data_IF_996511896691
#
_entry.id   IF_996511896691
#
_cell.length_a   1.000
_cell.length_b   1.000
_cell.length_c   1.000
_cell.angle_alpha   90.00
_cell.angle_beta   90.00
_cell.angle_gamma   90.00
#
_symmetry.space_group_name_H-M   'P 1'
#
loop_
_entity.id
_entity.type
_entity.pdbx_description
1 polymer ?
#
# COMPACT_ATOMS: atom_id res chain seq x y z
N UNK A 1 -18.08 -44.10 -32.77
CA UNK A 1 -18.62 -43.96 -31.13
C UNK A 1 -17.61 -43.89 -30.01
N UNK A 2 -16.55 -44.14 -30.26
CA UNK A 2 -16.15 -43.93 -28.74
C UNK A 2 -15.63 -42.36 -28.11
N UNK A 3 -15.30 -41.23 -28.76
CA UNK A 3 -15.49 -39.39 -28.65
C UNK A 3 -16.43 -39.16 -27.71
N UNK A 4 -17.48 -39.56 -27.95
CA UNK A 4 -18.18 -39.06 -27.35
C UNK A 4 -18.59 -39.58 -25.40
N UNK A 5 -18.03 -40.23 -25.11
CA UNK A 5 -18.11 -41.06 -23.88
C UNK A 5 -16.58 -40.30 -23.16
N UNK A 6 -15.92 -40.25 -23.31
CA UNK A 6 -14.64 -39.38 -22.77
C UNK A 6 -14.74 -37.80 -22.44
N UNK A 7 -15.68 -37.08 -23.28
CA UNK A 7 -15.63 -35.72 -22.85
C UNK A 7 -16.92 -35.38 -21.96
N UNK A 8 -17.97 -36.48 -22.06
CA UNK A 8 -19.08 -36.62 -20.46
C UNK A 8 -17.56 -37.03 -19.35
N UNK A 9 -17.45 -37.77 -19.41
CA UNK A 9 -16.75 -38.43 -18.22
C UNK A 9 -15.75 -37.22 -17.60
N UNK A 10 -15.13 -36.08 -18.90
CA UNK A 10 -13.89 -35.64 -18.36
C UNK A 10 -14.79 -34.06 -18.01
N UNK A 11 -15.91 -33.87 -18.53
CA UNK A 11 -16.75 -32.62 -18.14
C UNK A 11 -16.89 -33.26 -16.42
N UNK A 12 -17.69 -33.96 -15.84
CA UNK A 12 -18.18 -34.53 -14.87
C UNK A 12 -17.44 -34.87 -13.66
N UNK A 13 -16.23 -35.20 -13.96
CA UNK A 13 -14.96 -34.92 -13.36
C UNK A 13 -14.16 -33.53 -12.59
N UNK A 14 -13.89 -32.55 -13.80
CA UNK A 14 -14.22 -31.41 -13.63
C UNK A 14 -15.14 -30.61 -12.83
N UNK A 15 -16.60 -30.73 -13.07
CA UNK A 15 -17.80 -30.41 -12.29
C UNK A 15 -16.83 -31.03 -10.25
N UNK A 16 -16.91 -32.23 -10.42
CA UNK A 16 -16.77 -32.53 -9.46
C UNK A 16 -15.26 -31.94 -8.44
N UNK A 17 -14.20 -31.92 -9.43
CA UNK A 17 -13.43 -30.95 -8.61
C UNK A 17 -13.72 -29.58 -8.37
N UNK A 18 -14.27 -28.95 -9.53
CA UNK A 18 -15.00 -27.76 -8.74
C UNK A 18 -15.60 -27.41 -7.72
N UNK A 19 -16.71 -28.36 -7.68
CA UNK A 19 -17.53 -28.45 -6.53
C UNK A 19 -16.92 -28.79 -5.68
N UNK A 20 -15.73 -29.58 -5.42
CA UNK A 20 -15.02 -29.21 -4.16
C UNK A 20 -13.96 -28.52 -3.88
N UNK A 21 -13.54 -28.29 -4.51
CA UNK A 21 -12.93 -26.42 -5.07
C UNK A 21 -13.53 -25.48 -4.17
N UNK A 22 -14.84 -25.33 -4.57
CA UNK A 22 -15.74 -24.83 -3.83
C UNK A 22 -16.21 -24.30 -2.65
N UNK A 23 -16.54 -25.33 -2.52
CA UNK A 23 -17.51 -25.89 -1.06
C UNK A 23 -16.05 -25.47 -0.01
N UNK A 24 -14.50 -25.76 -0.24
CA UNK A 24 -13.51 -25.70 0.24
C UNK A 24 -13.35 -23.90 0.34
N UNK A 25 -13.27 -23.18 -0.88
CA UNK A 25 -13.35 -21.77 -0.89
C UNK A 25 -14.54 -20.86 0.10
N UNK A 26 -15.64 -21.63 0.35
CA UNK A 26 -16.95 -20.65 0.73
C UNK A 26 -16.38 -21.28 2.57
N UNK A 27 -15.52 -22.13 2.71
CA UNK A 27 -15.44 -22.77 3.71
C UNK A 27 -14.08 -21.74 4.73
N UNK A 28 -13.16 -21.39 3.66
CA UNK A 28 -12.21 -20.85 4.49
C UNK A 28 -12.55 -19.16 3.90
N UNK A 29 -13.13 -18.68 3.03
CA UNK A 29 -14.13 -17.46 3.67
C UNK A 29 -14.58 -17.29 4.27
N UNK A 30 -16.09 -18.31 4.78
CA UNK A 30 -16.38 -17.79 6.35
C UNK A 30 -15.52 -18.51 7.51
N UNK A 31 -14.70 -18.63 7.54
CA UNK A 31 -13.89 -18.36 8.97
C UNK A 31 -12.55 -17.11 8.71
N UNK A 32 -12.14 -16.54 7.81
CA UNK A 32 -11.86 -15.52 7.38
C UNK A 32 -12.84 -14.42 7.99
N UNK A 33 -13.83 -14.62 7.36
CA UNK A 33 -14.88 -13.22 7.93
C UNK A 33 -15.57 -13.38 8.96
N UNK A 34 -15.34 -14.42 9.63
CA UNK A 34 -15.72 -14.53 11.41
C UNK A 34 -14.29 -14.07 12.12
N UNK A 35 -12.86 -14.17 11.57
CA UNK A 35 -11.68 -13.83 12.14
C UNK A 35 -11.77 -11.89 11.92
N UNK A 36 -12.03 -11.66 10.69
CA UNK A 36 -12.09 -10.45 10.80
C UNK A 36 -13.28 -9.91 11.44
N UNK A 37 -14.38 -10.06 11.44
CA UNK A 37 -15.35 -9.42 12.23
C UNK A 37 -14.69 -9.54 13.58
N UNK A 38 -13.99 -10.40 14.46
CA UNK A 38 -13.45 -10.55 15.67
C UNK A 38 -12.19 -9.50 15.59
N UNK A 39 -11.77 -8.98 14.71
CA UNK A 39 -10.19 -8.01 14.51
C UNK A 39 -10.39 -6.61 13.84
N UNK A 40 -11.80 -6.77 13.56
CA UNK A 40 -11.95 -5.35 12.53
C UNK A 40 -11.76 -4.05 13.23
N UNK A 41 -11.61 -3.60 14.33
CA UNK A 41 -10.93 -2.87 15.01
C UNK A 41 -9.48 -2.94 14.46
N UNK A 42 -8.85 -3.29 14.88
CA UNK A 42 -7.33 -3.22 14.29
C UNK A 42 -7.49 -2.83 12.91
N UNK A 43 -8.03 -3.29 11.59
CA UNK A 43 -7.87 -2.61 10.80
C UNK A 43 -8.77 -1.41 10.43
N UNK A 44 -9.83 -0.95 11.09
CA UNK A 44 -10.39 0.34 11.01
C UNK A 44 -9.34 1.04 11.65
N UNK A 45 -8.62 0.68 12.71
CA UNK A 45 -7.80 1.31 13.26
C UNK A 45 -6.65 1.96 12.32
N UNK A 46 -6.01 0.92 11.30
CA UNK A 46 -4.96 0.59 9.84
C UNK A 46 -5.65 1.87 9.49
N UNK A 47 -6.44 1.78 8.69
CA UNK A 47 -6.88 2.78 7.81
C UNK A 47 -7.28 4.18 8.49
N UNK A 48 -7.38 4.43 9.50
CA UNK A 48 -7.76 5.90 10.27
C UNK A 48 -6.13 6.24 10.46
N UNK A 49 -5.22 5.57 10.63
CA UNK A 49 -4.31 6.07 10.68
C UNK A 49 -3.07 6.00 9.21
N UNK A 50 -3.52 5.12 8.25
CA UNK A 50 -3.57 5.57 7.31
C UNK A 50 -3.36 6.75 6.44
N UNK A 51 -4.92 7.21 6.80
CA UNK A 51 -5.48 8.45 6.21
C UNK A 51 -4.86 9.70 7.33
N UNK A 52 -4.49 9.72 8.34
CA UNK A 52 -3.95 10.65 9.11
C UNK A 52 -2.50 10.96 8.98
N UNK A 53 -1.91 9.59 8.73
CA UNK A 53 -0.44 10.05 7.66
C UNK A 53 -0.34 10.46 6.95
N UNK A 54 -1.66 10.16 5.59
CA UNK A 54 -1.68 11.11 4.71
C UNK A 54 -1.98 12.40 4.81
N UNK A 55 -2.64 12.59 5.75
CA UNK A 55 -3.42 14.38 5.93
C UNK A 55 -1.69 14.70 6.65
N UNK A 56 -0.79 14.21 7.42
CA UNK A 56 0.45 14.70 7.72
C UNK A 56 1.03 15.29 7.08
N UNK A 57 1.92 14.20 6.20
CA UNK A 57 2.68 14.65 5.57
C UNK A 57 2.21 15.33 3.98
N UNK A 58 0.85 15.92 3.88
CA UNK A 58 0.48 16.86 3.30
C UNK A 58 0.67 18.14 4.44
N UNK A 59 0.64 18.01 5.24
CA UNK A 59 0.52 19.35 6.48
C UNK A 59 1.87 19.33 6.34
N UNK A 60 2.96 18.95 6.69
CA UNK A 60 4.64 19.50 6.57
C UNK A 60 4.64 20.29 5.75
N UNK A 61 4.15 20.50 4.32
CA UNK A 61 4.56 21.04 3.11
C UNK A 61 4.02 22.44 3.27
N UNK A 62 2.82 22.76 4.15
CA UNK A 62 2.16 24.15 4.12
C UNK A 62 3.41 24.94 5.14
N UNK A 63 3.99 23.47 6.50
CA UNK A 63 4.94 24.95 7.24
C UNK A 63 6.30 24.31 6.76
N UNK A 64 6.41 23.28 6.00
CA UNK A 64 8.40 23.15 5.06
C UNK A 64 8.18 24.85 4.35
N UNK A 65 9.55 24.61 4.91
CA UNK A 65 10.79 26.17 3.99
C UNK A 65 11.49 25.61 3.27
N UNK A 66 11.33 25.56 1.65
CA UNK A 66 12.25 25.45 0.73
C UNK A 66 13.91 25.23 1.50
N UNK A 67 14.92 24.71 1.55
CA UNK A 67 15.71 24.47 1.60
C UNK A 67 17.02 23.83 0.66
N UNK A 68 18.41 24.50 1.02
CA UNK A 68 19.30 23.26 -0.08
C UNK A 68 19.08 22.15 0.62
N UNK A 69 19.64 21.18 -0.16
CA UNK A 69 19.57 19.56 -0.02
C UNK A 69 20.38 19.21 1.28
N UNK A 70 20.41 18.38 2.55
CA UNK A 70 21.18 18.11 2.94
C UNK A 70 21.54 16.59 2.60
N UNK A 71 23.65 16.64 2.28
CA UNK A 71 23.55 15.67 2.28
C UNK A 71 24.42 14.97 2.93
N UNK A 72 24.00 13.97 2.90
CA UNK A 72 23.87 12.39 4.08
C UNK A 72 24.86 11.48 3.22
N UNK A 73 24.93 10.39 4.12
CA UNK A 73 26.34 9.41 3.56
C UNK A 73 25.21 8.56 2.61
N UNK A 74 24.11 8.82 2.67
CA UNK A 74 23.09 8.17 1.84
C UNK A 74 23.29 8.37 0.33
N UNK A 75 23.16 9.97 0.20
CA UNK A 75 23.26 10.07 -1.04
C UNK A 75 24.43 10.50 -1.62
N UNK A 76 25.81 10.13 -0.33
CA UNK A 76 27.48 9.70 -1.33
C UNK A 76 27.43 8.21 -1.86
N UNK A 77 26.38 7.34 -0.87
CA UNK A 77 26.53 6.30 -1.54
C UNK A 77 25.12 5.70 -2.28
N UNK A 78 24.34 6.33 -2.67
CA UNK A 78 23.24 5.88 -3.69
C UNK A 78 23.31 7.84 -4.18
N UNK A 79 23.87 7.62 -5.50
CA UNK A 79 23.28 8.88 -5.98
C UNK A 79 21.92 8.62 -6.97
N UNK A 80 21.30 9.77 -7.15
CA UNK A 80 20.03 10.38 -7.59
C UNK A 80 20.47 9.64 -8.98
N UNK A 81 19.13 9.00 -9.32
CA UNK A 81 19.40 8.22 -10.51
C UNK A 81 18.56 9.80 -11.97
N UNK A 82 17.91 10.69 -11.14
CA UNK A 82 17.75 11.23 -11.93
C UNK A 82 16.15 11.46 -12.54
N UNK A 83 15.33 12.52 -13.35
CA UNK A 83 14.41 12.43 -13.15
C UNK A 83 13.61 11.29 -14.11
N UNK A 84 14.89 11.44 -15.29
CA UNK A 84 14.62 10.87 -16.91
C UNK A 84 14.69 9.60 -16.43
N UNK A 85 14.90 8.88 -15.20
CA UNK A 85 15.19 7.41 -14.53
C UNK A 85 14.17 6.72 -13.49
N UNK A 86 13.37 7.81 -12.96
CA UNK A 86 12.27 7.75 -12.37
C UNK A 86 11.21 6.53 -12.51
N UNK A 87 10.92 6.44 -13.53
CA UNK A 87 10.44 5.17 -14.14
C UNK A 87 11.16 3.71 -12.96
N UNK A 88 12.06 3.43 -13.15
CA UNK A 88 13.03 2.27 -12.70
C UNK A 88 12.42 2.17 -11.26
N UNK A 89 12.79 3.26 -10.27
CA UNK A 89 12.16 3.10 -9.19
C UNK A 89 10.62 3.06 -8.54
N UNK A 90 10.15 3.36 -9.89
CA UNK A 90 8.32 3.13 -9.79
C UNK A 90 8.47 1.48 -10.13
N UNK A 91 8.73 1.42 -11.41
CA UNK A 91 8.79 -0.05 -11.71
C UNK A 91 9.35 -0.87 -10.75
N UNK A 92 10.25 -1.11 -9.35
CA UNK A 92 10.66 -1.71 -8.72
C UNK A 92 9.63 -2.13 -7.46
N UNK A 93 9.85 -0.51 -7.25
CA UNK A 93 8.52 -0.42 -6.12
C UNK A 93 6.60 -0.95 -6.91
N UNK A 94 6.69 -0.46 -7.68
CA UNK A 94 5.21 -1.36 -8.20
C UNK A 94 5.29 -3.30 -8.27
N UNK A 95 6.64 -3.54 -8.43
CA UNK A 95 7.03 -4.99 -8.59
C UNK A 95 6.42 -5.85 -7.37
N UNK A 96 7.44 -5.06 -6.83
CA UNK A 96 7.23 -5.31 -4.80
C UNK A 96 6.31 -5.64 -4.52
N UNK A 97 5.44 -4.20 -4.40
CA UNK A 97 4.01 -3.97 -4.07
C UNK A 97 3.20 -5.21 -4.82
N UNK A 98 3.13 -5.55 -6.32
CA UNK A 98 2.21 -6.60 -7.11
C UNK A 98 2.78 -7.68 -6.54
N UNK A 99 3.92 -8.37 -6.35
CA UNK A 99 4.35 -9.38 -5.59
C UNK A 99 3.52 -9.48 -4.08
N UNK A 100 3.75 -8.95 -3.58
CA UNK A 100 3.00 -8.57 -1.82
C UNK A 100 1.26 -8.77 -2.39
N UNK A 101 0.64 -8.71 -2.86
CA UNK A 101 -0.28 -8.81 -3.57
C UNK A 101 -0.52 -10.09 -4.24
N UNK A 102 -0.27 -10.58 -4.65
CA UNK A 102 -0.20 -11.97 -4.87
C UNK A 102 -0.02 -13.22 -3.94
N UNK A 103 0.92 -12.75 -3.46
CA UNK A 103 1.17 -13.77 -2.68
C UNK A 103 0.04 -13.86 -1.47
N UNK A 104 -0.95 -12.38 -1.04
CA UNK A 104 -2.35 -12.53 -0.55
C UNK A 104 -3.04 -13.92 -0.53
N UNK A 105 -3.17 -14.07 -1.97
CA UNK A 105 -3.98 -15.28 -2.78
C UNK A 105 -3.74 -16.52 -2.05
N UNK A 106 -1.94 -16.84 -1.35
CA UNK A 106 -1.52 -17.85 -1.11
C UNK A 106 -2.13 -18.88 -0.41
N UNK A 107 -2.68 -18.27 0.32
CA UNK A 107 -3.32 -19.79 1.30
C UNK A 107 -4.82 -19.93 1.00
N UNK A 108 -5.37 -19.33 -0.73
CA UNK A 108 -6.23 -19.89 -1.04
C UNK A 108 -5.84 -20.96 -2.14
N UNK A 109 -4.93 -20.97 -2.55
CA UNK A 109 -4.38 -21.73 -4.17
C UNK A 109 -3.82 -22.23 -3.58
N UNK A 110 -2.78 -22.59 -2.33
CA UNK A 110 -1.86 -23.97 -1.93
C UNK A 110 -2.56 -24.28 -0.88
N UNK A 111 -2.68 -25.65 -0.49
CA UNK A 111 -2.85 -26.90 0.40
C UNK A 111 -1.91 -26.56 1.51
N UNK A 112 -1.83 -26.10 1.78
CA UNK A 112 -0.42 -25.54 2.70
C UNK A 112 -1.25 -25.11 4.12
N UNK A 113 0.08 -25.23 5.42
CA UNK A 113 -0.88 -24.94 6.63
C UNK A 113 -1.74 -23.84 6.60
N UNK A 114 -2.91 -23.82 7.59
CA UNK A 114 -3.92 -22.56 7.78
C UNK A 114 -2.76 -21.44 8.21
N UNK A 115 -2.74 -20.69 7.26
CA UNK A 115 -2.19 -19.16 7.27
C UNK A 115 -3.00 -18.17 7.04
N UNK A 116 -4.00 -17.86 7.72
CA UNK A 116 -5.08 -16.46 7.98
C UNK A 116 -4.74 -15.23 7.38
N UNK A 117 -5.44 -15.34 6.69
CA UNK A 117 -5.03 -14.05 5.55
C UNK A 117 -5.20 -12.91 6.10
N UNK A 118 -5.80 -12.55 6.91
CA UNK A 118 -6.57 -11.20 8.05
C UNK A 118 -5.74 -11.16 8.83
N UNK A 119 -4.87 -12.48 9.43
CA UNK A 119 -4.11 -12.23 10.72
C UNK A 119 -2.66 -11.63 10.20
N UNK A 120 -2.42 -11.97 8.88
CA UNK A 120 -1.01 -11.42 8.11
C UNK A 120 -1.61 -9.92 8.09
N UNK A 121 -2.89 -9.07 7.28
CA UNK A 121 -2.73 -7.99 7.52
C UNK A 121 -3.06 -7.43 8.26
N UNK A 122 -3.38 -7.76 9.92
CA UNK A 122 -3.37 -7.29 11.33
C UNK A 122 -1.67 -6.61 11.36
N UNK A 123 -1.01 -7.95 11.38
CA UNK A 123 0.70 -7.93 11.18
C UNK A 123 1.52 -6.78 10.73
N UNK A 124 1.04 -6.69 9.53
CA UNK A 124 1.17 -5.86 8.36
C UNK A 124 0.95 -4.41 8.61
N UNK A 125 0.02 -4.37 8.61
CA UNK A 125 -0.88 -3.24 9.40
C UNK A 125 -0.37 -2.14 10.68
N UNK A 126 0.13 -2.92 11.56
CA UNK A 126 0.73 -3.06 13.19
C UNK A 126 2.18 -2.05 12.27
N UNK A 127 2.66 -3.00 11.85
CA UNK A 127 4.02 -2.04 11.42
C UNK A 127 4.40 -1.17 10.59
N UNK A 128 3.17 -1.03 9.51
CA UNK A 128 2.98 -0.06 8.93
C UNK A 128 2.44 1.63 9.75
N UNK A 129 1.88 1.34 10.53
CA UNK A 129 1.43 2.18 11.59
C UNK A 129 2.73 2.43 12.42
N UNK A 130 3.29 1.56 12.80
CA UNK A 130 4.77 2.34 13.38
C UNK A 130 5.69 2.73 12.93
N UNK A 131 5.67 2.28 11.51
CA UNK A 131 7.02 2.69 10.47
C UNK A 131 5.87 4.40 10.15
N UNK A 132 4.78 4.21 9.66
CA UNK A 132 4.09 5.96 9.62
C UNK A 132 4.76 7.19 11.05
N UNK A 133 4.01 6.62 12.10
CA UNK A 133 3.94 7.46 13.19
C UNK A 133 5.52 8.09 13.41
N UNK A 134 6.61 7.05 13.03
CA UNK A 134 7.96 7.56 13.09
C UNK A 134 8.41 8.32 12.00
N UNK A 135 7.60 8.35 10.94
CA UNK A 135 8.16 9.22 9.92
C UNK A 135 7.70 10.45 10.18
N UNK A 136 6.32 10.64 10.77
CA UNK A 136 5.72 11.54 10.65
C UNK A 136 6.38 12.46 12.11
N UNK A 137 6.85 11.57 12.97
CA UNK A 137 7.71 12.14 14.38
C UNK A 137 9.14 12.81 13.43
N UNK A 138 9.71 12.11 12.83
CA UNK A 138 10.73 12.34 12.31
C UNK A 138 10.66 13.92 10.89
N UNK A 139 9.72 13.73 10.18
CA UNK A 139 9.55 14.94 9.40
C UNK A 139 9.18 16.48 9.94
N UNK A 140 8.12 16.33 11.09
CA UNK A 140 7.72 17.06 11.69
C UNK A 140 8.72 18.19 12.51
N UNK A 141 9.48 17.25 13.41
CA UNK A 141 10.68 17.51 13.97
C UNK A 141 12.07 17.91 12.95
N UNK A 142 12.24 17.53 12.18
CA UNK A 142 13.65 18.10 11.18
C UNK A 142 12.97 18.97 10.15
N UNK A 143 11.71 19.46 9.64
CA UNK A 143 11.42 20.03 8.39
C UNK A 143 11.86 19.84 7.21
N UNK A 144 12.98 18.15 7.09
CA UNK A 144 13.83 18.14 5.96
C UNK A 144 12.89 18.33 4.59
N UNK A 145 14.03 18.97 3.68
CA UNK A 145 12.97 18.92 2.30
C UNK A 145 12.84 17.57 2.10
N UNK A 146 12.16 17.05 1.17
CA UNK A 146 11.99 15.63 0.84
C UNK A 146 13.18 15.70 -0.55
N UNK A 147 13.71 14.52 -0.70
CA UNK A 147 14.70 14.49 -1.61
C UNK A 147 14.48 14.28 -3.16
N UNK A 148 13.16 14.71 -3.18
CA UNK A 148 12.15 14.45 -4.57
C UNK A 148 12.28 16.23 -5.23
N UNK A 149 12.38 15.45 -6.52
CA UNK A 149 12.77 17.24 -7.66
C UNK A 149 11.71 18.61 -6.51
N UNK A 150 10.43 17.99 -6.79
CA UNK A 150 9.51 18.78 -6.28
C UNK A 150 9.40 19.73 -5.49
N UNK A 151 10.14 19.37 -3.88
CA UNK A 151 10.52 19.89 -2.93
C UNK A 151 12.12 20.65 -3.27
N UNK A 152 12.50 20.86 -4.02
CA UNK A 152 13.63 21.46 -4.13
C UNK A 152 13.44 23.34 -4.20
N UNK A 153 14.33 23.85 -3.94
CA UNK A 153 14.12 25.47 -4.19
C UNK A 153 14.04 25.85 -5.47
N UNK A 154 13.26 27.01 -5.58
CA UNK A 154 12.73 27.08 -6.92
C UNK A 154 11.52 26.25 -7.65
N UNK A 155 11.54 25.09 -7.28
CA UNK A 155 10.20 24.13 -7.79
C UNK A 155 8.94 25.34 -7.10
N UNK A 156 7.55 25.34 -8.00
CA UNK A 156 6.63 25.48 -7.81
C UNK A 156 5.52 24.82 -6.74
N UNK A 157 6.05 23.19 -6.23
CA UNK A 157 5.43 22.78 -5.74
C UNK A 157 6.43 22.54 -4.11
N UNK A 158 7.32 23.24 -3.89
CA UNK A 158 8.04 22.83 -2.65
C UNK A 158 7.20 23.87 -1.56
N UNK A 159 6.19 24.39 -1.87
CA UNK A 159 5.25 25.15 -0.75
C UNK A 159 4.02 25.11 -1.42
N UNK A 160 3.20 24.41 -0.55
CA UNK A 160 1.61 24.35 -0.98
C UNK A 160 1.14 26.02 -0.37
N UNK A 161 -0.05 26.70 -0.87
CA UNK A 161 -0.53 27.61 -0.23
C UNK A 161 -1.65 27.40 0.48
N UNK A 162 -1.54 27.84 1.68
CA UNK A 162 -2.57 27.80 2.40
C UNK A 162 -4.01 27.20 2.21
N UNK A 163 -4.36 26.39 3.28
CA UNK A 163 -6.02 26.05 1.97
C UNK A 163 -6.82 27.48 2.96
N UNK A 164 -7.70 27.67 1.99
CA UNK A 164 -8.99 28.55 2.73
C UNK A 164 -9.69 27.82 3.43
N UNK A 165 -9.86 26.87 3.71
CA UNK A 165 -11.03 26.34 4.06
C UNK A 165 -10.24 24.87 4.85
N UNK A 166 -10.90 24.20 6.10
CA UNK A 166 -10.32 23.40 6.93
C UNK A 166 -11.55 22.18 5.97
N UNK A 167 -12.51 22.48 5.61
CA UNK A 167 -12.55 21.00 4.59
C UNK A 167 -12.13 21.35 3.90
N UNK A 168 -11.51 22.07 2.73
CA UNK A 168 -10.71 21.49 1.76
C UNK A 168 -9.57 21.37 2.03
N UNK A 169 -9.13 21.53 3.07
CA UNK A 169 -7.54 20.60 4.07
C UNK A 169 -8.09 18.99 3.60
N UNK A 170 -9.64 18.78 4.43
CA UNK A 170 -9.56 17.82 4.84
C UNK A 170 -10.33 16.77 3.33
N UNK A 171 -10.61 17.31 2.29
CA UNK A 171 -10.80 17.25 1.19
C UNK A 171 -9.61 16.51 0.02
N UNK A 172 -8.67 17.68 0.73
CA UNK A 172 -7.71 17.30 -0.35
C UNK A 172 -6.93 15.99 0.09
N UNK A 173 -7.00 15.55 1.47
CA UNK A 173 -6.45 14.23 2.09
C UNK A 173 -7.23 13.33 1.69
N UNK A 174 -8.48 13.43 0.71
CA UNK A 174 -9.21 12.52 0.60
C UNK A 174 -8.74 11.49 -0.80
N UNK A 175 -7.83 12.12 -1.53
CA UNK A 175 -7.46 11.63 -3.00
C UNK A 175 -6.29 10.94 -2.34
N UNK A 176 -6.06 10.36 -1.91
CA UNK A 176 -4.85 9.78 -1.31
C UNK A 176 -4.45 8.46 -0.74
N UNK A 177 -5.20 7.71 -0.55
CA UNK A 177 -5.15 6.47 -0.19
C UNK A 177 -4.55 5.37 -0.84
N UNK A 178 -3.98 4.64 -0.23
CA UNK A 178 -2.31 3.79 -0.55
C UNK A 178 -2.03 3.38 -1.96
N UNK A 179 -2.24 3.82 -2.88
CA UNK A 179 -1.83 2.92 -4.03
C UNK A 179 -0.52 3.92 -4.83
N UNK A 180 0.05 4.68 -3.87
CA UNK A 180 1.61 4.62 -4.44
C UNK A 180 2.72 5.39 -3.32
N UNK A 181 3.80 4.94 -2.72
CA UNK A 181 4.48 5.81 -1.99
C UNK A 181 5.18 7.11 -2.96
N UNK A 182 4.74 7.13 -3.55
CA UNK A 182 5.48 8.41 -4.39
C UNK A 182 4.26 9.07 -5.08
N UNK A 183 3.79 10.51 -4.75
CA UNK A 183 2.75 11.77 -5.62
C UNK A 183 2.91 11.53 -6.70
N UNK A 184 2.20 10.96 -7.60
CA UNK A 184 2.21 10.52 -8.96
C UNK A 184 2.43 12.28 -9.35
N UNK A 185 3.38 12.94 -10.36
CA UNK A 185 3.80 14.25 -10.39
C UNK A 185 2.27 14.63 -10.58
N UNK A 186 1.65 15.87 -9.28
CA UNK A 186 1.81 17.09 -8.62
C UNK A 186 2.65 18.24 -8.74
#
# INVERSE_FOLDING_TARGET
>A
MALVGTDKDMSFYIGREASKLWKRFCAEITTEINLLADNWKYLLGGFICQYIHGLAARGVHYFHRPGPILQDVGFYLLPELGQDRAYISETVFTTIFLSFIMWTFHPFIFKTKKIYTVLIWCRVLAFLVGCQFLRIITFYSTQLPGPNYHCREGSKLATLPPPDNILQALLIGKLHFPLLIAPPGI
#
